data_IF_461804967993
#
_entry.id   IF_461804967993
#
_cell.length_a   1.000
_cell.length_b   1.000
_cell.length_c   1.000
_cell.angle_alpha   90.00
_cell.angle_beta   90.00
_cell.angle_gamma   90.00
#
_symmetry.space_group_name_H-M   'P 1'
#
loop_
_entity.id
_entity.type
_entity.pdbx_description
1 polymer ?
#
# COMPACT_ATOMS: atom_id res chain seq x y z
N UNK A 1 57.47 37.43 -25.12
CA UNK A 1 57.61 38.38 -24.96
C UNK A 1 55.77 37.77 -24.24
N UNK A 2 55.57 38.18 -23.15
CA UNK A 2 55.73 39.01 -21.87
C UNK A 2 54.37 39.90 -22.17
N UNK A 3 53.67 39.02 -20.74
CA UNK A 3 53.25 39.85 -19.80
C UNK A 3 52.22 39.33 -18.86
N UNK A 4 52.25 39.33 -17.65
CA UNK A 4 51.46 39.35 -16.51
C UNK A 4 50.59 40.28 -15.75
N UNK A 5 49.37 40.21 -15.47
CA UNK A 5 49.00 41.34 -14.67
C UNK A 5 48.05 40.01 -13.45
N UNK A 6 48.69 40.09 -12.63
CA UNK A 6 47.83 40.05 -11.17
C UNK A 6 47.10 41.36 -10.60
N UNK A 7 46.11 40.62 -10.41
CA UNK A 7 44.85 42.04 -9.26
C UNK A 7 44.31 41.21 -8.71
N UNK A 8 44.44 40.60 -7.47
CA UNK A 8 44.26 41.34 -5.82
C UNK A 8 43.32 41.16 -5.16
N UNK A 9 42.78 40.08 -4.27
CA UNK A 9 42.22 39.69 -3.44
C UNK A 9 41.49 41.34 -2.85
N UNK A 10 40.13 40.64 -2.61
CA UNK A 10 39.34 41.44 -1.31
C UNK A 10 38.12 41.09 -1.02
N UNK A 11 38.54 40.50 0.38
CA UNK A 11 37.74 39.77 1.58
C UNK A 11 36.51 40.82 1.54
N UNK A 12 35.18 40.34 2.21
CA UNK A 12 33.99 40.61 3.14
C UNK A 12 33.04 39.40 3.14
N UNK A 13 34.14 39.01 4.53
CA UNK A 13 33.21 38.54 5.48
C UNK A 13 31.92 39.45 5.84
N UNK A 14 30.58 39.13 6.05
CA UNK A 14 29.40 39.24 6.26
C UNK A 14 29.18 38.69 7.00
N UNK A 15 28.85 38.10 8.69
CA UNK A 15 28.36 37.47 9.35
C UNK A 15 27.00 37.75 10.14
N UNK A 16 26.01 37.06 9.95
CA UNK A 16 25.05 37.18 9.94
C UNK A 16 24.55 36.30 11.36
N UNK A 17 24.38 36.86 12.14
CA UNK A 17 23.84 36.22 13.39
C UNK A 17 22.51 35.10 13.39
N UNK A 18 22.74 34.07 13.62
CA UNK A 18 21.74 33.03 13.90
C UNK A 18 21.04 32.88 15.35
N UNK A 19 20.35 33.54 15.93
CA UNK A 19 19.95 33.77 17.64
C UNK A 19 18.43 34.59 17.38
N UNK A 20 17.44 34.61 16.36
CA UNK A 20 16.25 35.25 17.01
C UNK A 20 15.20 35.13 15.87
N UNK A 21 15.01 33.37 15.90
CA UNK A 21 14.04 32.93 15.07
C UNK A 21 13.14 31.38 15.77
N UNK A 22 13.25 31.72 16.76
CA UNK A 22 12.74 30.30 17.69
C UNK A 22 12.09 30.64 19.08
N UNK A 23 11.58 31.78 19.20
CA UNK A 23 11.06 32.01 20.60
C UNK A 23 9.17 32.67 20.21
N UNK A 24 8.82 32.33 18.97
CA UNK A 24 7.27 32.79 18.74
C UNK A 24 6.39 31.73 18.26
N UNK A 25 6.55 30.64 18.73
CA UNK A 25 5.73 28.93 17.87
C UNK A 25 5.24 28.61 18.95
N UNK A 26 5.77 28.94 20.15
CA UNK A 26 5.25 27.87 21.81
C UNK A 26 4.09 28.52 22.44
N UNK A 27 3.44 29.57 21.99
CA UNK A 27 2.34 30.37 22.65
C UNK A 27 0.88 29.97 22.21
N UNK A 28 0.44 29.41 20.89
CA UNK A 28 -0.65 29.14 20.20
C UNK A 28 -1.53 28.52 20.69
N UNK A 29 -0.59 27.36 21.53
CA UNK A 29 -1.66 25.67 21.77
C UNK A 29 -2.03 25.22 23.31
N UNK A 30 -1.95 26.31 23.98
CA UNK A 30 -2.57 26.58 25.19
C UNK A 30 -4.12 27.19 25.41
N UNK A 31 -5.25 27.70 25.03
CA UNK A 31 -6.34 28.12 25.22
C UNK A 31 -7.18 27.22 24.20
N UNK A 32 -7.72 25.94 24.46
CA UNK A 32 -8.82 24.96 24.22
C UNK A 32 -8.96 23.83 25.11
N UNK A 33 -8.90 24.20 26.22
CA UNK A 33 -9.68 23.17 26.95
C UNK A 33 -10.29 23.80 28.36
N UNK A 34 -11.65 23.86 28.05
CA UNK A 34 -12.24 24.15 29.42
C UNK A 34 -13.87 24.13 28.99
N UNK A 35 -14.76 23.38 29.82
CA UNK A 35 -16.42 23.86 30.05
C UNK A 35 -17.18 23.24 28.60
N UNK A 36 -17.96 21.98 29.16
CA UNK A 36 -19.02 22.02 30.04
C UNK A 36 -19.66 20.63 30.49
N UNK A 37 -19.61 20.78 32.02
CA UNK A 37 -20.73 19.46 32.39
C UNK A 37 -22.11 19.85 32.97
N UNK A 38 -22.84 18.41 32.98
CA UNK A 38 -23.45 19.12 33.80
C UNK A 38 -25.05 18.85 32.81
N UNK A 39 -26.41 17.98 33.10
CA UNK A 39 -26.37 17.59 34.27
C UNK A 39 -27.87 16.26 34.23
N UNK A 40 -27.98 15.48 34.84
CA UNK A 40 -28.82 14.57 35.61
C UNK A 40 -30.40 15.18 35.18
N UNK A 41 -31.19 14.42 35.19
CA UNK A 41 -32.38 14.03 35.55
C UNK A 41 -32.86 12.79 35.79
N UNK A 42 -32.84 12.40 36.89
CA UNK A 42 -33.99 11.20 37.91
C UNK A 42 -35.38 10.86 37.25
N UNK A 43 -36.09 9.05 37.45
CA UNK A 43 -37.06 8.86 37.85
C UNK A 43 -38.41 8.82 37.38
N UNK A 44 -38.59 7.44 36.34
CA UNK A 44 -39.91 7.10 37.76
C UNK A 44 -40.24 5.69 37.27
N UNK A 45 -40.13 5.34 38.31
CA UNK A 45 -40.86 3.67 38.35
C UNK A 45 -42.37 4.02 38.38
N UNK A 46 -43.08 2.60 38.21
CA UNK A 46 -44.63 2.33 38.80
C UNK A 46 -44.63 0.64 37.98
N UNK A 47 -44.51 0.23 39.00
CA UNK A 47 -45.39 -1.20 39.32
C UNK A 47 -46.14 -1.56 38.59
N UNK A 48 -47.01 -2.13 37.84
CA UNK A 48 -47.84 -3.32 38.56
C UNK A 48 -48.26 -4.81 37.53
N UNK A 49 -48.04 -5.35 38.49
CA UNK A 49 -48.57 -6.62 38.85
C UNK A 49 -49.63 -7.62 37.76
N UNK A 50 -48.90 -9.05 37.77
CA UNK A 50 -49.71 -10.20 37.51
C UNK A 50 -50.87 -10.58 36.52
N UNK A 51 -50.50 -11.58 35.71
CA UNK A 51 -51.50 -12.68 35.90
C UNK A 51 -50.88 -14.09 34.76
N UNK A 52 -50.63 -14.73 35.90
CA UNK A 52 -49.91 -16.07 35.49
C UNK A 52 -50.99 -16.60 34.09
N UNK A 53 -50.44 -17.54 32.78
CA UNK A 53 -51.04 -18.37 32.31
C UNK A 53 -50.12 -19.33 31.28
N UNK A 54 -49.62 -20.26 31.63
CA UNK A 54 -49.07 -21.26 31.33
C UNK A 54 -49.88 -21.82 29.70
N UNK A 55 -48.72 -21.54 28.60
CA UNK A 55 -48.97 -22.19 27.47
C UNK A 55 -47.76 -22.52 27.00
N UNK A 56 -47.58 -23.93 27.02
CA UNK A 56 -46.60 -24.92 26.44
C UNK A 56 -46.49 -24.42 24.85
N UNK A 57 -45.40 -24.07 24.24
CA UNK A 57 -45.35 -24.15 22.74
C UNK A 57 -43.96 -24.73 22.51
N UNK A 58 -43.31 -25.29 21.50
CA UNK A 58 -42.53 -25.77 21.56
C UNK A 58 -41.33 -24.71 21.17
N UNK A 59 -40.29 -24.84 21.60
CA UNK A 59 -39.10 -23.91 20.89
C UNK A 59 -38.80 -24.62 19.60
N UNK A 60 -38.94 -23.85 18.59
CA UNK A 60 -38.29 -24.37 17.29
C UNK A 60 -36.76 -23.58 17.40
N UNK A 61 -35.72 -24.14 17.68
CA UNK A 61 -34.67 -23.97 17.80
C UNK A 61 -34.14 -23.69 16.53
N UNK A 62 -34.24 -21.97 16.13
CA UNK A 62 -33.44 -21.71 14.69
C UNK A 62 -31.86 -21.84 15.10
N UNK A 63 -31.92 -22.87 14.23
CA UNK A 63 -30.29 -23.12 13.82
C UNK A 63 -29.66 -21.71 12.98
N UNK A 64 -29.21 -20.55 14.01
CA UNK A 64 -28.35 -19.69 12.82
C UNK A 64 -27.59 -20.27 12.43
N UNK A 65 -27.57 -20.24 11.01
CA UNK A 65 -26.32 -20.48 9.95
C UNK A 65 -24.98 -20.10 10.77
N UNK A 66 -24.07 -21.34 10.73
CA UNK A 66 -22.58 -20.20 11.94
C UNK A 66 -22.14 -19.41 10.83
N UNK A 67 -22.27 -18.13 11.05
CA UNK A 67 -21.60 -16.82 10.40
C UNK A 67 -20.05 -17.26 10.19
N UNK A 68 -19.50 -17.62 9.03
CA UNK A 68 -18.13 -17.63 8.41
C UNK A 68 -17.67 -16.54 9.25
N UNK A 69 -16.04 -16.97 10.00
CA UNK A 69 -15.18 -16.30 10.14
C UNK A 69 -14.58 -15.10 8.90
N UNK A 70 -14.14 -13.69 9.23
CA UNK A 70 -13.94 -13.13 8.14
C UNK A 70 -12.69 -13.94 6.96
N UNK A 71 -11.74 -14.71 8.16
CA UNK A 71 -10.69 -15.74 7.53
C UNK A 71 -11.40 -16.79 6.62
N UNK A 72 -12.35 -17.45 6.69
CA UNK A 72 -13.28 -18.32 5.83
C UNK A 72 -13.75 -17.45 4.26
N UNK A 73 -14.71 -16.38 4.75
CA UNK A 73 -15.00 -15.43 3.84
C UNK A 73 -13.95 -15.45 2.81
N UNK A 74 -12.77 -15.29 3.34
CA UNK A 74 -11.63 -14.53 2.38
C UNK A 74 -10.97 -15.95 1.82
N UNK A 75 -11.04 -16.66 2.46
CA UNK A 75 -10.52 -18.29 1.62
C UNK A 75 -11.33 -18.51 0.47
N UNK A 76 -12.73 -18.40 0.96
CA UNK A 76 -13.78 -18.89 -0.05
C UNK A 76 -13.55 -17.98 -1.11
N UNK A 77 -13.19 -16.69 -0.84
CA UNK A 77 -13.19 -15.65 -1.96
C UNK A 77 -11.99 -15.89 -2.68
N UNK A 78 -10.73 -16.50 -2.10
CA UNK A 78 -9.70 -17.15 -3.02
C UNK A 78 -9.45 -17.92 -4.09
N UNK A 79 -10.77 -18.52 -3.66
CA UNK A 79 -11.07 -20.14 -4.20
C UNK A 79 -11.38 -19.70 -5.53
N UNK A 80 -12.21 -18.76 -5.87
CA UNK A 80 -13.17 -18.35 -6.30
C UNK A 80 -12.46 -17.99 -8.24
N UNK A 81 -10.85 -17.91 -7.77
CA UNK A 81 -10.50 -17.52 -8.69
C UNK A 81 -9.21 -18.18 -9.27
N UNK A 82 -9.05 -18.31 -10.40
CA UNK A 82 -8.37 -19.44 -11.17
C UNK A 82 -7.40 -18.59 -12.20
N UNK A 83 -5.60 -18.93 -11.88
CA UNK A 83 -5.11 -18.15 -12.55
C UNK A 83 -3.81 -19.19 -13.01
N UNK A 84 -3.36 -19.50 -14.18
CA UNK A 84 -2.88 -20.73 -14.33
C UNK A 84 -1.73 -19.98 -15.72
N UNK A 85 -0.84 -20.42 -16.10
CA UNK A 85 0.02 -20.80 -17.24
C UNK A 85 -0.67 -19.59 -18.84
N UNK A 86 -1.59 -20.53 -18.53
CA UNK A 86 -2.69 -20.29 -20.14
C UNK A 86 -3.22 -18.19 -20.06
N UNK A 87 -3.37 -18.13 -18.91
CA UNK A 87 -3.70 -16.62 -18.60
C UNK A 87 -2.98 -15.47 -18.51
N UNK A 88 -3.34 -14.59 -18.76
CA UNK A 88 -2.14 -13.23 -19.50
C UNK A 88 -2.50 -12.22 -18.33
N UNK A 89 -1.01 -11.42 -17.90
CA UNK A 89 -1.45 -10.10 -16.69
C UNK A 89 -1.76 -9.41 -17.41
N UNK A 90 -2.83 -8.20 -17.23
CA UNK A 90 -2.28 -7.17 -17.76
C UNK A 90 -1.52 -6.13 -17.26
N UNK A 91 -0.76 -5.19 -17.90
CA UNK A 91 0.09 -4.08 -17.38
C UNK A 91 -0.19 -2.98 -16.35
N UNK A 92 0.48 -3.57 -15.37
CA UNK A 92 -0.36 -2.34 -14.53
C UNK A 92 -0.50 -1.01 -14.99
N UNK A 93 0.83 -0.78 -15.48
CA UNK A 93 1.13 0.68 -16.01
C UNK A 93 1.90 0.48 -17.83
N UNK A 94 1.63 1.80 -18.31
CA UNK A 94 2.21 1.32 -19.76
C UNK A 94 3.37 2.35 -19.47
N UNK A 95 4.59 1.60 -20.21
CA UNK A 95 6.38 1.53 -19.30
C UNK A 95 7.20 0.70 -19.92
N UNK A 96 8.19 1.05 -19.75
CA UNK A 96 9.41 -0.29 -20.08
C UNK A 96 9.83 -0.77 -19.10
N UNK A 97 10.72 -1.61 -18.79
CA UNK A 97 11.49 -2.44 -18.03
C UNK A 97 12.45 -1.92 -17.57
N UNK A 98 12.79 -1.31 -16.32
CA UNK A 98 14.13 -0.86 -16.39
C UNK A 98 14.92 -1.63 -14.76
N UNK A 99 13.94 -2.17 -14.35
CA UNK A 99 14.88 -3.57 -13.70
C UNK A 99 14.42 -5.08 -14.29
N UNK A 100 14.76 -5.61 -14.82
CA UNK A 100 14.29 -6.99 -14.91
C UNK A 100 14.50 -8.00 -13.67
N UNK A 101 13.56 -9.16 -13.99
CA UNK A 101 13.92 -10.18 -13.19
C UNK A 101 14.61 -10.76 -13.23
N UNK A 102 15.59 -11.40 -12.09
CA UNK A 102 16.31 -12.31 -12.58
C UNK A 102 16.56 -12.96 -10.81
N UNK A 103 16.42 -14.44 -10.94
CA UNK A 103 16.65 -14.87 -9.36
C UNK A 103 17.95 -15.89 -9.61
N UNK A 104 18.31 -16.26 -10.86
CA UNK A 104 19.37 -17.60 -11.26
C UNK A 104 20.64 -16.02 -11.74
N UNK A 105 20.72 -14.95 -11.49
CA UNK A 105 21.68 -14.31 -12.19
C UNK A 105 21.52 -12.93 -11.02
N UNK A 106 22.47 -12.19 -11.03
CA UNK A 106 22.74 -10.74 -10.07
C UNK A 106 22.25 -9.75 -10.90
N UNK A 107 21.69 -8.96 -10.85
CA UNK A 107 21.54 -7.98 -11.55
C UNK A 107 21.95 -6.39 -10.72
N UNK A 108 22.58 -5.33 -11.37
CA UNK A 108 23.42 -4.04 -10.52
C UNK A 108 21.41 -3.57 -10.27
N UNK A 109 21.14 -2.92 -8.89
CA UNK A 109 20.50 -2.29 -8.07
C UNK A 109 21.68 -0.88 -8.53
N UNK A 110 20.94 -0.13 -9.17
CA UNK A 110 21.97 1.14 -9.10
C UNK A 110 22.15 2.76 -7.96
N UNK A 111 20.95 2.43 -7.31
CA UNK A 111 20.66 3.55 -6.20
C UNK A 111 21.44 2.70 -5.35
N UNK A 112 21.67 1.13 -4.80
CA UNK A 112 22.68 0.96 -3.94
C UNK A 112 23.74 0.76 -4.49
N UNK A 113 24.56 0.07 -5.55
CA UNK A 113 25.91 0.07 -5.92
C UNK A 113 25.80 -1.31 -6.11
N UNK A 114 24.78 -2.09 -5.51
CA UNK A 114 24.68 -3.29 -5.07
C UNK A 114 24.75 -4.28 -6.44
N UNK A 115 24.83 -5.62 -6.30
CA UNK A 115 24.36 -6.82 -7.15
C UNK A 115 23.94 -7.54 -6.36
N UNK A 116 22.18 -7.95 -6.73
CA UNK A 116 21.82 -8.90 -6.01
C UNK A 116 20.62 -9.87 -7.12
N UNK A 117 20.08 -11.01 -6.56
CA UNK A 117 19.10 -11.70 -7.59
C UNK A 117 17.69 -10.25 -7.05
N UNK A 118 16.97 -10.10 -8.50
CA UNK A 118 16.13 -9.14 -8.19
C UNK A 118 14.61 -10.11 -8.33
N UNK A 119 13.22 -10.51 -7.42
CA UNK A 119 12.50 -10.87 -7.39
C UNK A 119 11.16 -10.68 -8.16
N UNK A 120 10.97 -9.06 -8.62
CA UNK A 120 10.18 -8.46 -9.65
C UNK A 120 10.87 -7.70 -10.71
N UNK A 121 10.12 -6.98 -11.11
CA UNK A 121 10.72 -6.09 -12.40
C UNK A 121 9.95 -4.56 -11.28
N UNK A 122 10.81 -3.97 -12.51
CA UNK A 122 10.15 -2.00 -12.04
C UNK A 122 9.65 -1.76 -13.62
N UNK A 123 8.61 -1.60 -13.97
CA UNK A 123 7.72 -1.18 -15.08
C UNK A 123 8.34 0.49 -14.36
N UNK A 124 8.76 1.89 -15.48
CA UNK A 124 8.95 2.79 -15.94
C UNK A 124 7.75 3.53 -16.14
N UNK A 125 7.34 4.72 -15.22
CA UNK A 125 5.66 5.47 -15.45
C UNK A 125 6.59 6.67 -14.82
N UNK A 126 5.65 7.64 -15.32
CA UNK A 126 5.39 9.09 -14.25
C UNK A 126 4.73 9.37 -13.67
N UNK A 127 5.42 10.17 -12.12
CA UNK A 127 4.51 10.14 -10.87
C UNK A 127 3.38 10.05 -11.39
N UNK A 128 2.17 9.65 -10.22
CA UNK A 128 1.14 10.04 -10.31
C UNK A 128 0.46 9.82 -11.60
N UNK A 129 0.74 8.23 -12.50
CA UNK A 129 0.46 8.35 -13.38
C UNK A 129 -0.36 6.78 -12.49
N UNK A 130 -2.23 6.79 -13.52
CA UNK A 130 -3.15 5.58 -12.78
C UNK A 130 -2.28 4.06 -12.95
N UNK A 131 -2.07 3.05 -11.66
CA UNK A 131 -1.93 2.02 -11.71
C UNK A 131 -2.99 1.04 -11.54
N UNK A 132 -3.15 -0.20 -12.29
CA UNK A 132 -4.25 -0.56 -12.62
C UNK A 132 -3.62 -2.12 -11.86
N UNK A 133 -4.61 -2.63 -11.74
CA UNK A 133 -4.78 -4.58 -10.86
C UNK A 133 -4.33 -5.22 -12.28
N UNK A 134 -3.47 -6.16 -12.35
CA UNK A 134 -2.59 -6.79 -13.51
C UNK A 134 -3.86 -8.52 -13.49
N UNK A 135 -4.32 -8.68 -12.76
CA UNK A 135 -4.99 -9.84 -12.99
C UNK A 135 -6.10 -9.48 -11.55
N UNK A 136 -7.39 -10.43 -12.15
CA UNK A 136 -8.56 -10.07 -10.90
C UNK A 136 -8.06 -11.10 -10.00
N UNK A 137 -8.83 -10.43 -8.46
CA UNK A 137 -8.08 -11.15 -7.20
C UNK A 137 -8.86 -10.87 -5.95
N UNK A 138 -8.07 -11.56 -5.03
CA UNK A 138 -8.41 -10.60 -3.49
C UNK A 138 -7.09 -9.96 -2.69
N UNK A 139 -7.12 -8.92 -2.04
CA UNK A 139 -6.53 -7.92 -1.95
C UNK A 139 -6.37 -9.31 -0.20
N UNK A 140 -4.99 -9.40 -0.35
CA UNK A 140 -4.32 -10.41 0.67
C UNK A 140 -3.73 -9.10 2.07
N UNK A 141 -2.98 -8.63 0.99
CA UNK A 141 -2.18 -7.44 2.07
C UNK A 141 -2.12 -6.35 1.42
N UNK A 142 -2.03 -5.07 2.39
CA UNK A 142 -2.04 -3.38 1.84
C UNK A 142 -0.75 -3.13 3.02
N UNK A 143 0.63 -2.57 2.51
CA UNK A 143 1.97 -3.11 3.44
C UNK A 143 2.65 -1.52 3.18
N UNK A 144 3.21 -1.07 4.31
CA UNK A 144 4.30 0.12 3.84
C UNK A 144 5.53 -0.59 4.17
N UNK A 145 6.35 -1.01 3.31
CA UNK A 145 7.31 -1.60 3.36
C UNK A 145 8.37 -0.30 2.95
N UNK A 146 9.82 -0.46 3.55
CA UNK A 146 10.94 0.55 3.32
C UNK A 146 11.41 0.45 2.12
N UNK A 147 11.55 -1.19 1.07
CA UNK A 147 11.93 -1.24 -0.27
C UNK A 147 10.70 -0.49 -1.22
N UNK A 148 9.97 -0.80 -1.19
CA UNK A 148 8.80 -0.51 -2.37
C UNK A 148 7.98 0.33 -2.11
N UNK A 149 7.58 1.21 -0.84
CA UNK A 149 7.10 1.86 -0.18
C UNK A 149 5.56 1.13 -0.11
N UNK A 150 4.02 1.67 -0.42
CA UNK A 150 2.86 1.58 -0.13
C UNK A 150 3.19 -0.05 -1.24
N UNK A 151 2.74 -1.25 -0.65
CA UNK A 151 2.62 -2.56 -1.61
C UNK A 151 1.07 -3.02 -1.43
N UNK A 152 0.71 -3.19 -2.54
CA UNK A 152 -0.52 -4.09 -2.55
C UNK A 152 -0.50 -5.72 -3.01
N UNK A 153 -0.67 -6.77 -2.15
CA UNK A 153 -0.67 -7.88 -2.65
C UNK A 153 -1.87 -8.62 -2.95
N UNK A 154 -2.27 -9.29 -4.27
CA UNK A 154 -3.57 -9.74 -4.46
C UNK A 154 -3.42 -11.06 -4.94
N UNK A 155 -4.16 -11.86 -4.20
CA UNK A 155 -4.15 -13.55 -4.66
C UNK A 155 -4.91 -13.91 -5.89
N UNK A 156 -4.96 -14.43 -6.88
CA UNK A 156 -4.99 -14.52 -8.06
C UNK A 156 -5.65 -15.79 -8.47
N UNK A 157 -5.10 -16.90 -7.42
CA UNK A 157 -5.80 -17.92 -7.33
C UNK A 157 -4.38 -18.85 -7.76
N UNK A 158 -4.75 -20.28 -7.48
CA UNK A 158 -3.75 -21.32 -7.93
C UNK A 158 -2.82 -21.73 -7.17
N UNK A 159 -2.43 -20.36 -6.15
CA UNK A 159 -1.17 -20.19 -5.27
C UNK A 159 -0.31 -18.91 -6.02
N UNK A 160 -0.93 -18.07 -6.97
CA UNK A 160 -0.46 -17.05 -7.87
C UNK A 160 -0.64 -16.14 -6.75
N UNK A 161 0.20 -15.14 -6.71
CA UNK A 161 0.29 -13.80 -5.37
C UNK A 161 1.31 -12.48 -6.73
N UNK A 162 0.19 -11.45 -7.26
CA UNK A 162 1.23 -10.11 -7.50
C UNK A 162 1.24 -9.10 -6.43
N UNK A 163 2.27 -8.88 -6.32
CA UNK A 163 3.09 -7.77 -5.34
C UNK A 163 2.88 -6.26 -6.13
N UNK A 164 2.57 -5.16 -5.76
CA UNK A 164 2.27 -4.24 -6.77
C UNK A 164 2.87 -3.30 -5.68
N UNK A 165 4.06 -2.67 -5.89
CA UNK A 165 4.64 -1.80 -5.02
C UNK A 165 4.87 -0.31 -5.64
N UNK A 166 5.37 1.02 -4.52
CA UNK A 166 5.49 2.14 -5.26
C UNK A 166 4.53 2.91 -5.96
N UNK A 167 3.34 2.49 -4.98
CA UNK A 167 2.51 3.26 -5.37
C UNK A 167 1.64 4.32 -3.88
N UNK A 168 1.00 5.05 -4.89
CA UNK A 168 0.40 5.46 -3.46
C UNK A 168 -1.42 6.03 -4.21
N UNK A 169 -1.81 6.58 -3.19
CA UNK A 169 -3.44 6.88 -3.06
C UNK A 169 -4.28 5.78 -3.08
N UNK A 170 -4.00 4.53 -2.22
CA UNK A 170 -4.54 3.29 -2.81
C UNK A 170 -5.30 3.72 -1.27
N UNK A 171 -7.29 2.53 -1.82
CA UNK A 171 -7.90 3.01 -1.24
C UNK A 171 -8.71 1.49 -0.81
N UNK A 172 -7.95 0.11 -1.43
CA UNK A 172 -8.02 -0.86 -0.89
C UNK A 172 -7.45 -1.55 0.06
N UNK A 173 -7.86 -2.31 0.53
CA UNK A 173 -7.73 -3.17 1.86
C UNK A 173 -7.79 -4.63 1.60
N UNK A 174 -7.22 -5.16 2.73
CA UNK A 174 -7.52 -7.06 3.19
C UNK A 174 -8.86 -7.48 3.03
N UNK A 175 -8.71 -8.47 1.80
CA UNK A 175 -10.31 -8.80 1.55
C UNK A 175 -10.89 -8.28 0.83
N UNK A 176 -10.90 -7.09 0.25
CA UNK A 176 -11.37 -6.58 -1.19
C UNK A 176 -10.97 -7.09 -2.76
N UNK A 177 -11.85 -7.56 -3.30
CA UNK A 177 -11.81 -8.21 -4.50
C UNK A 177 -11.34 -7.01 -5.93
N UNK A 178 -10.65 -7.13 -6.37
CA UNK A 178 -10.46 -6.59 -7.73
C UNK A 178 -10.16 -7.06 -8.95
N UNK A 179 -10.60 -6.69 -9.73
CA UNK A 179 -10.76 -6.99 -11.04
C UNK A 179 -9.78 -6.61 -12.07
N UNK A 180 -9.29 -7.53 -13.06
CA UNK A 180 -8.55 -7.07 -14.25
C UNK A 180 -8.14 -5.55 -14.31
N UNK A 181 -7.58 -4.63 -14.64
CA UNK A 181 -7.83 -3.45 -15.32
C UNK A 181 -8.14 -2.28 -14.11
N UNK A 182 -8.78 -2.60 -13.02
CA UNK A 182 -9.32 -1.92 -12.01
C UNK A 182 -8.25 -0.83 -11.42
N UNK A 183 -8.18 0.05 -11.21
CA UNK A 183 -7.83 0.98 -10.69
C UNK A 183 -7.39 0.84 -9.16
N UNK A 184 -6.04 0.84 -8.80
CA UNK A 184 -5.50 0.43 -7.57
C UNK A 184 -4.63 1.58 -6.52
N UNK A 185 -4.64 2.22 -7.26
CA UNK A 185 -3.76 3.48 -6.57
C UNK A 185 -3.01 4.15 -8.25
N UNK A 186 -2.03 5.38 -7.81
CA UNK A 186 -1.17 6.31 -8.72
C UNK A 186 0.31 5.71 -8.09
N UNK A 187 1.12 6.31 -9.30
CA UNK A 187 2.70 5.59 -9.24
C UNK A 187 3.25 6.63 -8.47
N UNK A 188 3.96 6.45 -7.10
CA UNK A 188 4.38 7.14 -6.60
C UNK A 188 5.91 7.86 -6.47
N UNK A 189 6.33 8.69 -5.84
CA UNK A 189 7.86 9.04 -6.15
C UNK A 189 8.76 7.58 -5.53
N UNK A 190 9.68 7.42 -6.25
CA UNK A 190 10.73 6.13 -6.22
C UNK A 190 11.00 6.14 -4.36
N UNK A 191 11.16 5.41 -3.68
CA UNK A 191 11.87 5.27 -2.13
C UNK A 191 13.27 5.25 -2.71
N UNK A 192 14.42 5.03 -1.75
CA UNK A 192 15.41 5.45 -1.34
C UNK A 192 16.56 4.42 -2.06
N UNK A 193 15.38 2.90 -2.50
CA UNK A 193 16.80 1.79 -3.17
C UNK A 193 16.41 2.05 -4.34
N UNK A 194 15.52 2.78 -5.62
CA UNK A 194 15.14 2.76 -6.47
C UNK A 194 15.00 4.27 -7.12
N UNK A 195 16.06 4.90 -6.57
CA UNK A 195 16.41 6.46 -6.88
C UNK A 195 16.37 6.67 -8.48
N UNK A 196 18.10 5.84 -8.46
CA UNK A 196 18.39 6.20 -9.74
C UNK A 196 17.93 4.98 -11.17
N UNK A 197 17.16 4.11 -10.62
CA UNK A 197 15.50 3.30 -11.69
C UNK A 197 15.17 4.03 -11.90
N UNK A 198 14.65 5.38 -11.15
CA UNK A 198 13.85 6.39 -11.75
C UNK A 198 12.06 6.22 -11.38
N UNK A 199 11.27 6.55 -11.17
CA UNK A 199 9.76 6.49 -10.90
C UNK A 199 8.97 5.39 -12.27
N UNK A 200 8.48 4.54 -11.20
CA UNK A 200 8.06 3.36 -11.87
C UNK A 200 7.03 3.21 -10.72
N UNK A 201 6.62 1.23 -10.76
CA UNK A 201 6.05 0.88 -10.25
C UNK A 201 6.95 -0.65 -10.15
N UNK A 202 7.20 -1.11 -9.20
CA UNK A 202 7.53 -2.76 -8.36
C UNK A 202 6.80 -3.44 -8.75
N UNK A 203 6.92 -4.15 -9.35
CA UNK A 203 5.60 -5.44 -10.10
C UNK A 203 6.42 -6.96 -9.52
N UNK A 204 5.92 -8.01 -8.72
CA UNK A 204 5.85 -8.89 -8.44
C UNK A 204 5.34 -9.61 -8.52
N UNK A 205 5.54 -11.17 -9.04
CA UNK A 205 4.58 -12.76 -9.86
C UNK A 205 5.57 -13.50 -8.54
N UNK A 206 4.26 -13.95 -7.60
CA UNK A 206 4.75 -15.48 -7.31
C UNK A 206 3.91 -16.49 -7.49
N UNK A 207 4.29 -17.82 -7.52
CA UNK A 207 3.68 -19.11 -7.45
C UNK A 207 3.94 -20.36 -6.40
N UNK A 208 3.26 -20.24 -5.46
CA UNK A 208 3.08 -21.11 -3.92
C UNK A 208 4.26 -20.35 -2.72
N UNK A 209 4.64 -18.86 -3.03
CA UNK A 209 5.38 -17.86 -2.60
C UNK A 209 6.94 -17.86 -3.10
N UNK A 210 7.28 -18.71 -4.21
CA UNK A 210 8.55 -18.77 -5.00
C UNK A 210 8.54 -17.76 -6.36
N UNK A 211 9.12 -16.40 -6.05
CA UNK A 211 9.46 -15.92 -7.12
C UNK A 211 9.25 -16.59 -8.79
N UNK A 212 8.36 -15.90 -9.79
CA UNK A 212 8.83 -16.40 -11.19
C UNK A 212 8.32 -15.17 -12.17
N UNK A 213 9.46 -15.56 -12.94
CA UNK A 213 9.37 -13.88 -14.58
C UNK A 213 8.21 -13.94 -14.60
N UNK A 214 7.46 -12.44 -14.17
CA UNK A 214 6.20 -11.84 -14.44
C UNK A 214 5.82 -11.89 -16.24
N UNK A 215 7.07 -11.04 -16.90
CA UNK A 215 7.70 -10.82 -18.29
C UNK A 215 6.62 -11.93 -19.07
N UNK A 216 7.22 -13.18 -18.71
CA UNK A 216 6.25 -14.28 -19.51
C UNK A 216 4.70 -14.15 -19.23
N UNK A 217 4.11 -14.01 -18.46
CA UNK A 217 3.12 -13.73 -18.27
C UNK A 217 2.05 -13.06 -18.96
N UNK A 218 2.83 -11.75 -19.34
CA UNK A 218 2.31 -10.26 -19.45
C UNK A 218 1.58 -9.91 -20.54
N UNK A 219 0.60 -9.86 -21.52
CA UNK A 219 -0.28 -9.89 -22.78
C UNK A 219 1.14 -9.25 -23.97
N UNK A 220 0.94 -9.25 -24.72
CA UNK A 220 2.00 -8.57 -25.64
C UNK A 220 1.06 -7.50 -26.61
#
# INVERSE_FOLDING_TARGET
TEENVAMKTEDAEENIDESDAQDELLEANARGRMAEKNESVEKNNDELMISDKEDTTMQEEATVPPTLSSEEVMAEAMRSFTFDESNKLAWPVLGHITLDYSMDETVLFKSLGVYKCSPGIIISSEVGTNVAAAASGVVTDVAELSETGTTVTVSIGNGYETTTGMIENVNLKKGDKVTTGQLIGTVASPSAYYIEEGPGVYFKLTQYGEPVNPDAYFVE
#
